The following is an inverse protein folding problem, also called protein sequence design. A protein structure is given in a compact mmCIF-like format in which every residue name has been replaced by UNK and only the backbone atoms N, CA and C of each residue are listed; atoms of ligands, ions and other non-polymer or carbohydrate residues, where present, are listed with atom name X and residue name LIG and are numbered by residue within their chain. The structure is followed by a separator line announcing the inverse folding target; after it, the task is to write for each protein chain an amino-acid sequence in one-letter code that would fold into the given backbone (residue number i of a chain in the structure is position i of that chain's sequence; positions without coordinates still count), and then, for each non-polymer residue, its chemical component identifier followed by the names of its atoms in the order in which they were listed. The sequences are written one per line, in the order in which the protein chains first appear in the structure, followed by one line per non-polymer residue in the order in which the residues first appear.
data_IF_167871861584
#
_entry.id   IF_167871861584
#
_cell.length_a   1.000
_cell.length_b   1.000
_cell.length_c   1.000
_cell.angle_alpha   90.00
_cell.angle_beta   90.00
_cell.angle_gamma   90.00
#
_symmetry.space_group_name_H-M   'P 1'
#
loop_
_entity.id
_entity.type
_entity.pdbx_description
1 polymer ?
#
# COMPACT_ATOMS: atom_id res chain seq x y z
N UNK A 1 72.82 -30.89 18.61
CA UNK A 1 72.07 -31.34 18.29
C UNK A 1 70.79 -30.29 17.99
N UNK A 2 69.97 -30.23 16.61
CA UNK A 2 69.06 -28.61 16.41
C UNK A 2 67.77 -29.76 16.39
N UNK A 3 67.03 -29.44 16.62
CA UNK A 3 65.59 -30.17 16.54
C UNK A 3 64.73 -28.91 15.73
N UNK A 4 64.33 -28.97 14.72
CA UNK A 4 63.45 -28.40 14.22
C UNK A 4 62.09 -28.73 14.32
N UNK A 5 60.81 -27.91 14.84
CA UNK A 5 59.74 -28.55 14.86
C UNK A 5 59.33 -27.64 13.11
N UNK A 6 58.59 -28.68 13.16
CA UNK A 6 58.32 -28.53 11.06
C UNK A 6 56.76 -27.95 11.52
N UNK A 7 56.49 -26.60 11.30
CA UNK A 7 54.97 -25.89 11.08
C UNK A 7 53.85 -26.30 9.72
N UNK A 8 53.08 -27.20 10.38
CA UNK A 8 52.16 -27.63 8.82
C UNK A 8 51.21 -26.25 8.78
N UNK A 9 51.14 -25.58 7.82
CA UNK A 9 50.18 -24.81 7.59
C UNK A 9 49.06 -24.90 6.84
N UNK A 10 47.99 -25.30 7.78
CA UNK A 10 46.57 -25.83 6.89
C UNK A 10 45.99 -24.52 6.01
N UNK A 11 46.39 -24.36 5.01
CA UNK A 11 45.49 -23.47 3.98
C UNK A 11 44.30 -24.19 3.72
N UNK A 12 43.01 -23.48 4.33
CA UNK A 12 41.92 -23.52 4.69
C UNK A 12 41.46 -22.77 3.50
N UNK A 13 41.00 -23.53 2.50
CA UNK A 13 40.43 -22.80 0.92
C UNK A 13 39.26 -22.01 1.45
N UNK A 14 38.71 -20.84 1.76
CA UNK A 14 37.40 -20.80 1.67
C UNK A 14 36.86 -20.40 0.54
N UNK A 15 35.88 -21.84 -0.09
CA UNK A 15 35.02 -21.87 -1.07
C UNK A 15 34.34 -20.43 -1.03
N UNK A 16 34.27 -19.63 -1.91
CA UNK A 16 33.49 -18.68 -2.50
C UNK A 16 32.23 -18.89 -2.98
N UNK A 17 31.37 -19.13 -1.93
CA UNK A 17 30.35 -19.51 -2.47
C UNK A 17 29.82 -17.99 -2.95
N UNK A 18 29.30 -18.57 -4.77
CA UNK A 18 28.80 -17.58 -5.13
C UNK A 18 27.55 -17.37 -5.24
N UNK A 19 27.06 -16.36 -3.79
CA UNK A 19 25.69 -15.88 -3.77
C UNK A 19 25.50 -15.14 -4.69
N UNK A 20 24.65 -15.09 -5.54
CA UNK A 20 23.73 -13.94 -6.20
C UNK A 20 23.71 -12.80 -5.05
N UNK A 21 24.67 -11.56 -5.49
CA UNK A 21 24.99 -10.18 -5.36
C UNK A 21 22.91 -9.99 -4.94
N UNK A 22 22.12 -10.15 -4.76
CA UNK A 22 20.64 -9.51 -4.98
C UNK A 22 20.98 -8.21 -5.51
N UNK A 23 20.38 -7.85 -6.73
CA UNK A 23 20.56 -6.26 -7.56
C UNK A 23 20.23 -5.59 -5.63
N UNK A 24 20.05 -4.03 -6.45
CA UNK A 24 20.01 -3.07 -4.84
C UNK A 24 18.26 -3.65 -4.78
N UNK A 25 17.72 -3.80 -3.69
CA UNK A 25 16.35 -4.50 -3.04
C UNK A 25 15.41 -3.38 -3.65
N UNK A 26 14.34 -3.81 -3.84
CA UNK A 26 13.26 -2.75 -3.81
C UNK A 26 11.83 -3.00 -2.84
N UNK A 27 10.98 -1.76 -2.33
CA UNK A 27 9.58 -2.13 -1.59
C UNK A 27 8.78 -2.71 -2.63
N UNK A 28 7.60 -2.75 -2.29
CA UNK A 28 6.45 -3.73 -3.02
C UNK A 28 5.15 -3.30 -2.14
N UNK A 29 4.93 -2.50 -2.79
CA UNK A 29 3.20 -1.87 -1.82
C UNK A 29 2.08 -2.70 -1.92
N UNK A 30 1.60 -4.02 -1.55
CA UNK A 30 0.53 -4.26 -2.29
C UNK A 30 -0.80 -4.07 -0.86
N UNK A 31 -2.04 -3.76 -1.77
CA UNK A 31 -2.84 -3.68 -0.64
C UNK A 31 -3.55 -5.31 -0.74
N UNK A 32 -3.30 -5.46 0.39
CA UNK A 32 -3.45 -6.97 1.09
C UNK A 32 -5.09 -7.39 1.35
N UNK A 33 -5.91 -6.29 1.75
CA UNK A 33 -7.16 -6.03 2.35
C UNK A 33 -7.61 -4.95 1.88
N UNK A 34 -8.73 -5.12 1.29
CA UNK A 34 -9.93 -4.08 1.37
C UNK A 34 -11.45 -4.35 1.76
N UNK A 35 -11.83 -4.03 3.13
CA UNK A 35 -13.22 -4.78 2.89
C UNK A 35 -14.30 -3.29 3.62
N UNK A 36 -15.52 -3.18 3.85
CA UNK A 36 -16.50 -2.98 4.34
C UNK A 36 -16.22 -3.47 6.19
N UNK A 37 -16.16 -2.80 7.02
CA UNK A 37 -16.39 -3.00 8.32
C UNK A 37 -17.43 -3.09 9.16
N UNK A 38 -18.41 -2.32 8.21
CA UNK A 38 -19.93 -1.88 8.58
C UNK A 38 -20.87 -1.70 7.84
N UNK A 39 -21.92 -1.44 7.82
CA UNK A 39 -23.15 -0.79 7.06
C UNK A 39 -23.20 0.90 7.07
N UNK A 40 -23.15 1.48 6.00
CA UNK A 40 -22.72 2.65 5.36
C UNK A 40 -24.07 3.33 5.53
N UNK A 41 -24.28 4.65 6.45
CA UNK A 41 -24.97 5.98 6.79
C UNK A 41 -24.83 7.41 6.08
N UNK A 42 -26.02 7.80 6.37
CA UNK A 42 -26.15 9.23 5.71
C UNK A 42 -25.13 10.04 6.56
N UNK A 43 -24.30 10.74 6.28
CA UNK A 43 -23.85 11.72 7.12
C UNK A 43 -24.54 13.15 6.81
N UNK A 44 -23.76 14.18 7.60
CA UNK A 44 -23.87 15.51 7.70
C UNK A 44 -24.47 15.93 6.04
N UNK A 45 -24.89 16.72 5.62
CA UNK A 45 -25.23 17.19 4.31
C UNK A 45 -25.64 16.42 3.41
N UNK A 46 -25.84 15.02 3.50
CA UNK A 46 -26.63 14.29 3.08
C UNK A 46 -25.38 13.22 2.15
N UNK A 47 -24.48 13.30 2.68
CA UNK A 47 -22.99 12.34 1.63
C UNK A 47 -23.05 11.19 2.55
N UNK A 48 -23.24 9.96 1.65
CA UNK A 48 -22.84 8.94 2.32
C UNK A 48 -21.79 8.31 3.01
N UNK A 49 -20.95 7.54 4.04
CA UNK A 49 -20.23 7.45 4.68
C UNK A 49 -20.07 5.92 4.77
N UNK A 50 -19.38 5.07 3.89
CA UNK A 50 -19.04 3.61 4.24
C UNK A 50 -18.01 3.77 4.94
N UNK A 51 -17.73 2.82 6.36
CA UNK A 51 -16.69 2.45 7.26
C UNK A 51 -15.41 1.23 6.12
N UNK A 52 -14.62 1.41 6.06
CA UNK A 52 -13.65 0.69 4.91
C UNK A 52 -12.77 0.36 6.44
N UNK A 53 -11.94 -0.78 5.79
CA UNK A 53 -10.36 -0.98 6.60
C UNK A 53 -9.81 -1.32 5.08
N UNK A 54 -8.57 -0.19 4.87
CA UNK A 54 -7.21 -0.86 3.80
C UNK A 54 -6.07 -1.71 4.49
N UNK A 55 -5.53 -2.47 4.41
CA UNK A 55 -4.24 -3.03 5.02
C UNK A 55 -3.02 -2.93 3.50
N UNK A 56 -2.28 -2.46 3.84
CA UNK A 56 -1.11 -2.66 2.58
C UNK A 56 0.06 -2.88 3.13
N UNK A 57 0.54 -4.16 2.77
CA UNK A 57 1.46 -4.84 3.29
C UNK A 57 3.03 -4.10 2.13
N UNK A 58 4.04 -3.80 2.70
CA UNK A 58 5.50 -4.09 1.99
C UNK A 58 6.56 -5.46 1.96
N UNK A 59 6.07 -6.56 0.48
CA UNK A 59 6.28 -7.87 -0.15
C UNK A 59 7.63 -7.49 -0.28
N UNK A 60 8.20 -6.33 -0.07
CA UNK A 60 9.72 -6.22 -1.09
C UNK A 60 10.54 -6.81 0.22
N UNK A 61 11.71 -6.39 -0.30
CA UNK A 61 12.92 -6.76 0.27
C UNK A 61 13.58 -5.34 1.05
N UNK A 62 13.49 -4.16 0.34
CA UNK A 62 13.47 -3.15 0.90
C UNK A 62 12.79 -2.15 2.10
N UNK A 63 13.04 -1.37 2.65
CA UNK A 63 11.71 -0.17 3.00
C UNK A 63 11.12 0.41 1.87
N UNK A 64 10.05 0.40 2.38
CA UNK A 64 9.18 1.65 1.74
C UNK A 64 9.02 2.53 2.47
N UNK A 65 8.95 3.91 1.30
CA UNK A 65 9.40 5.46 2.23
C UNK A 65 7.91 5.86 2.38
N UNK A 66 7.16 7.24 3.04
CA UNK A 66 6.22 7.32 3.30
C UNK A 66 5.17 7.42 1.97
N UNK A 67 3.93 6.86 2.22
CA UNK A 67 3.41 6.15 0.67
C UNK A 67 1.79 7.23 1.35
N UNK A 68 0.90 7.63 0.24
CA UNK A 68 -0.34 7.40 0.02
C UNK A 68 -1.36 6.28 0.17
N UNK A 69 -2.58 6.35 0.40
CA UNK A 69 -3.52 5.38 0.12
C UNK A 69 -5.21 6.80 -0.80
N UNK A 70 -5.06 5.89 -1.76
CA UNK A 70 -6.74 6.36 -2.58
C UNK A 70 -7.37 5.46 -2.74
N UNK A 71 -8.49 5.66 -2.59
CA UNK A 71 -9.34 4.60 -2.81
C UNK A 71 -10.81 5.62 -4.27
N UNK A 72 -11.12 4.40 -4.85
CA UNK A 72 -11.93 4.93 -5.88
C UNK A 72 -13.11 4.14 -5.69
N UNK A 73 -14.07 4.60 -7.04
CA UNK A 73 -15.40 3.81 -7.47
C UNK A 73 -15.89 3.59 -8.58
N UNK A 74 -16.56 2.98 -9.23
CA UNK A 74 -16.98 2.54 -10.81
C UNK A 74 -18.86 2.71 -9.92
N UNK A 75 -19.45 3.83 -10.58
CA UNK A 75 -20.74 4.08 -10.10
C UNK A 75 -21.45 3.42 -11.49
N UNK A 76 -23.05 3.52 -11.27
CA UNK A 76 -23.98 3.48 -12.71
C UNK A 76 -23.47 4.19 -13.63
N UNK A 77 -23.01 5.61 -13.18
CA UNK A 77 -22.75 6.49 -14.73
C UNK A 77 -21.25 6.52 -14.96
N UNK A 78 -20.20 5.78 -14.95
CA UNK A 78 -19.17 5.38 -15.46
C UNK A 78 -17.83 5.21 -14.29
N UNK A 79 -17.16 5.63 -14.90
CA UNK A 79 -15.57 6.15 -13.88
C UNK A 79 -14.54 5.42 -14.45
N UNK A 80 -13.08 5.73 -13.80
CA UNK A 80 -13.49 5.54 -12.25
C UNK A 80 -13.51 6.71 -12.05
N UNK A 81 -13.59 7.04 -10.70
CA UNK A 81 -13.67 8.34 -9.59
C UNK A 81 -13.16 8.18 -8.42
N UNK A 82 -12.33 9.03 -8.11
CA UNK A 82 -12.08 9.41 -6.44
C UNK A 82 -12.95 9.39 -5.85
N UNK A 83 -12.58 8.42 -4.61
CA UNK A 83 -13.87 9.46 -3.03
C UNK A 83 -12.46 9.14 -2.52
N UNK A 84 -12.96 10.52 -1.40
CA UNK A 84 -12.50 10.68 -0.13
C UNK A 84 -12.44 9.74 0.89
N UNK A 85 -11.25 9.08 1.23
CA UNK A 85 -11.13 8.29 2.36
C UNK A 85 -10.29 9.22 3.60
N UNK A 86 -11.45 9.02 4.83
CA UNK A 86 -11.11 9.32 5.73
C UNK A 86 -10.56 8.92 7.11
N UNK A 87 -9.31 8.76 7.36
CA UNK A 87 -8.96 8.50 8.28
C UNK A 87 -9.08 9.41 9.80
N UNK A 88 -9.55 8.48 11.21
CA UNK A 88 -9.58 9.25 12.14
C UNK A 88 -7.87 9.86 12.89
N UNK A 89 -7.72 10.81 13.15
CA UNK A 89 -6.25 11.83 13.31
C UNK A 89 -5.50 11.76 12.42
N UNK A 90 -5.63 11.71 11.02
CA UNK A 90 -5.17 12.37 9.71
C UNK A 90 -5.63 13.24 9.38
N UNK A 91 -4.73 14.14 8.66
CA UNK A 91 -5.38 15.81 7.92
C UNK A 91 -6.09 15.96 6.88
N UNK A 92 -5.47 14.87 6.18
CA UNK A 92 -6.31 14.83 4.66
C UNK A 92 -7.15 13.94 4.69
N UNK A 93 -8.20 14.28 3.83
CA UNK A 93 -9.84 13.87 4.13
C UNK A 93 -9.85 12.96 3.14
N UNK A 94 -8.80 12.84 1.63
CA UNK A 94 -8.64 12.28 0.54
C UNK A 94 -7.82 10.99 0.26
N UNK A 95 -6.66 11.31 0.85
CA UNK A 95 -5.70 10.20 1.00
C UNK A 95 -4.75 10.14 1.95
N UNK A 96 -5.69 9.25 3.11
CA UNK A 96 -4.34 8.96 4.12
C UNK A 96 -3.24 8.44 3.72
N UNK A 97 -2.14 8.38 4.54
CA UNK A 97 -0.64 8.20 4.25
C UNK A 97 0.40 7.68 5.81
N UNK A 98 1.13 6.98 4.96
CA UNK A 98 1.75 6.47 6.52
C UNK A 98 2.59 7.53 7.16
N UNK A 99 2.82 7.75 8.39
CA UNK A 99 3.48 8.67 8.91
C UNK A 99 5.12 8.64 9.47
N UNK A 100 5.50 7.16 9.15
CA UNK A 100 6.93 6.60 8.78
C UNK A 100 7.05 5.46 7.43
N UNK A 101 8.37 5.43 7.23
CA UNK A 101 8.36 4.51 6.82
C UNK A 101 8.08 2.91 6.94
N UNK A 102 7.57 2.20 5.62
CA UNK A 102 7.20 0.63 6.13
C UNK A 102 8.10 -0.37 5.97
N UNK A 103 8.74 -1.07 6.71
CA UNK A 103 9.86 -2.40 6.56
C UNK A 103 9.37 -3.24 5.97
N UNK A 104 10.76 -3.82 5.41
CA UNK A 104 9.87 -5.39 4.61
C UNK A 104 8.95 -5.94 4.91
N UNK A 105 8.26 -6.77 4.51
CA UNK A 105 7.05 -7.49 5.38
C UNK A 105 6.27 -6.76 6.17
N UNK A 106 6.56 -5.53 6.33
CA UNK A 106 5.68 -5.13 7.36
C UNK A 106 4.28 -4.58 7.04
N UNK A 107 3.15 -4.31 7.35
CA UNK A 107 2.09 -4.09 7.17
C UNK A 107 1.28 -2.56 8.14
N UNK A 108 0.79 -2.01 7.28
CA UNK A 108 -0.29 -0.78 7.78
C UNK A 108 -1.64 -0.89 7.44
N UNK A 109 -2.70 -0.74 8.33
CA UNK A 109 -3.95 -0.66 8.52
C UNK A 109 -4.27 0.75 8.35
N UNK A 110 -5.14 1.29 7.64
CA UNK A 110 -5.66 2.37 7.92
C UNK A 110 -7.34 1.57 7.43
N UNK A 111 -8.18 2.86 8.73
CA UNK A 111 -9.13 2.43 9.23
C UNK A 111 -10.24 3.27 8.99
N UNK A 112 -11.34 3.54 8.81
CA UNK A 112 -12.00 4.91 8.26
C UNK A 112 -13.48 5.02 7.41
N UNK A 113 -13.45 5.96 6.96
CA UNK A 113 -14.62 6.11 5.68
C UNK A 113 -14.67 6.43 4.34
N UNK A 114 -15.16 5.68 3.72
CA UNK A 114 -15.22 6.97 1.88
C UNK A 114 -16.53 7.25 2.19
N UNK A 115 -16.12 8.05 1.65
CA UNK A 115 -17.37 9.39 1.08
C UNK A 115 -17.82 9.49 0.04
N UNK A 116 -19.26 9.29 -0.86
CA UNK A 116 -19.84 9.17 -1.48
C UNK A 116 -21.08 10.25 -1.54
N UNK A 117 -20.87 10.87 -2.94
CA UNK A 117 -21.87 11.98 -3.04
C UNK A 117 -22.97 11.51 -3.35
N UNK A 118 -23.76 12.49 -2.27
CA UNK A 118 -25.64 12.12 -2.15
C UNK A 118 -26.24 11.45 -3.15
N UNK A 119 -26.15 12.27 -4.87
CA UNK A 119 -26.43 11.48 -5.35
C UNK A 119 -26.51 9.92 -6.08
N UNK A 120 -25.60 9.10 -5.06
CA UNK A 120 -25.26 7.33 -5.42
C UNK A 120 -26.30 7.08 -4.36
N UNK A 121 -27.47 7.70 -3.34
CA UNK A 121 -27.72 6.68 -2.86
C UNK A 121 -28.71 6.35 -3.62
N UNK A 122 -28.84 4.95 -2.53
CA UNK A 122 -29.29 3.67 -3.12
C UNK A 122 -29.01 2.80 -4.26
N UNK A 123 -27.64 3.30 -4.20
CA UNK A 123 -26.85 2.62 -5.17
C UNK A 123 -26.11 1.32 -4.86
N UNK A 124 -25.51 0.58 -5.55
CA UNK A 124 -24.43 -0.54 -5.40
C UNK A 124 -22.99 0.01 -6.37
N UNK A 125 -21.86 0.47 -5.42
CA UNK A 125 -20.93 0.91 -6.77
C UNK A 125 -19.69 -0.96 -6.35
N UNK A 126 -18.51 -0.20 -7.40
CA UNK A 126 -17.60 -1.43 -7.06
C UNK A 126 -16.61 -0.41 -6.37
N UNK A 127 -15.57 -0.40 -5.43
CA UNK A 127 -14.58 0.23 -4.86
C UNK A 127 -13.73 -0.58 -4.65
N UNK A 128 -12.57 0.27 -4.55
CA UNK A 128 -10.92 -0.25 -4.64
C UNK A 128 -10.15 1.00 -4.08
N UNK A 129 -8.80 0.21 -4.01
CA UNK A 129 -7.99 1.05 -2.84
C UNK A 129 -6.80 0.88 -3.42
N UNK A 130 -5.84 2.01 -3.47
CA UNK A 130 -4.46 2.40 -4.46
C UNK A 130 -3.24 2.35 -3.50
N UNK A 131 -2.32 1.42 -3.33
CA UNK A 131 -1.48 2.17 -2.58
C UNK A 131 -0.13 2.86 -3.30
N UNK A 132 0.41 3.65 -2.36
CA UNK A 132 0.91 4.70 -3.14
C UNK A 132 0.61 5.43 -4.20
N UNK A 133 -0.92 5.67 -4.66
CA UNK A 133 -1.37 6.29 -5.57
C UNK A 133 -0.86 7.83 -5.79
N UNK A 134 -0.65 7.90 -6.92
CA UNK A 134 -0.64 9.41 -7.37
C UNK A 134 -1.71 10.58 -7.33
N UNK A 135 -2.70 10.36 -6.92
CA UNK A 135 -3.62 10.65 -6.83
C UNK A 135 -4.03 12.28 -5.98
N UNK A 136 -4.21 13.36 -7.03
CA UNK A 136 -3.89 14.72 -6.53
C UNK A 136 -2.82 15.23 -6.68
N UNK A 137 -1.97 14.44 -7.04
CA UNK A 137 -0.70 15.32 -7.12
C UNK A 137 -0.06 15.56 -8.68
N UNK A 138 0.53 16.78 -8.88
CA UNK A 138 1.09 17.24 -10.26
C UNK A 138 2.19 16.66 -10.55
N UNK A 139 2.95 16.44 -11.14
CA UNK A 139 4.19 16.11 -11.84
C UNK A 139 4.63 15.03 -11.18
N UNK A 140 4.43 14.07 -10.77
CA UNK A 140 4.98 12.61 -10.13
C UNK A 140 5.80 11.76 -11.41
N UNK A 141 6.52 11.10 -11.15
CA UNK A 141 7.11 10.04 -11.86
C UNK A 141 6.01 9.04 -11.92
N UNK A 142 6.24 7.91 -13.14
CA UNK A 142 5.20 6.67 -13.01
C UNK A 142 5.14 6.34 -12.25
N UNK A 143 5.97 5.82 -10.93
CA UNK A 143 6.37 5.21 -10.31
C UNK A 143 5.50 5.80 -8.83
N UNK A 144 5.06 6.85 -8.65
CA UNK A 144 4.28 7.80 -7.78
C UNK A 144 5.67 8.48 -6.76
N UNK A 145 5.62 8.11 -5.45
CA UNK A 145 6.64 8.40 -4.54
C UNK A 145 7.70 7.00 -3.91
N UNK A 146 7.36 5.88 -3.96
CA UNK A 146 8.20 4.78 -3.65
C UNK A 146 8.21 4.08 -5.41
N UNK A 147 9.56 4.03 -5.40
CA UNK A 147 10.12 3.20 -6.66
C UNK A 147 9.87 1.66 -6.25
N UNK A 148 8.91 1.15 -7.07
CA UNK A 148 8.64 -0.18 -6.45
C UNK A 148 9.35 -1.76 -7.79
N UNK A 149 9.03 -2.66 -7.04
CA UNK A 149 9.93 -3.53 -7.81
C UNK A 149 8.75 -3.69 -8.70
N UNK A 150 7.24 -3.38 -8.53
CA UNK A 150 6.46 -4.29 -9.11
C UNK A 150 4.94 -2.68 -9.49
N UNK A 151 5.06 -2.21 -9.97
CA UNK A 151 4.07 -1.21 -10.14
C UNK A 151 2.69 -1.44 -10.50
N UNK A 152 2.70 -2.31 -10.50
CA UNK A 152 1.42 -3.15 -11.35
C UNK A 152 0.43 -3.78 -9.99
N UNK A 153 0.57 -3.99 -8.91
CA UNK A 153 0.25 -4.97 -7.80
C UNK A 153 -0.27 -4.04 -6.52
N UNK A 154 -0.28 -2.50 -6.81
CA UNK A 154 -0.59 -1.53 -5.84
C UNK A 154 -2.60 -1.34 -5.74
N UNK A 155 -2.62 -2.12 -6.42
CA UNK A 155 -4.47 -2.12 -6.70
C UNK A 155 -5.31 -3.02 -5.85
N UNK A 156 -5.97 -3.14 -4.89
CA UNK A 156 -6.74 -4.19 -4.07
C UNK A 156 -7.71 -4.82 -5.28
N UNK A 157 -7.69 -5.97 -4.04
CA UNK A 157 -9.93 -6.13 -5.01
C UNK A 157 -10.74 -5.56 -4.84
N UNK A 158 -11.47 -5.74 -6.38
CA UNK A 158 -12.45 -4.89 -6.19
C UNK A 158 -13.59 -5.32 -4.66
N UNK A 159 -14.27 -4.30 -4.12
CA UNK A 159 -15.18 -4.96 -3.43
C UNK A 159 -16.78 -4.19 -4.03
N UNK A 160 -17.96 -4.37 -3.95
CA UNK A 160 -19.16 -4.36 -4.02
C UNK A 160 -19.77 -3.65 -3.10
N UNK A 161 -19.94 -2.70 -2.51
CA UNK A 161 -20.37 -1.78 -1.79
C UNK A 161 -22.35 -0.91 -1.69
N UNK A 162 -22.90 -1.37 -0.77
CA UNK A 162 -24.20 -0.60 -1.19
C UNK A 162 -24.37 0.63 -0.04
N UNK A 163 -24.79 1.82 -1.17
CA UNK A 163 -24.72 3.26 -0.44
C UNK A 163 -26.21 3.43 -0.18
N UNK A 164 -26.63 3.78 1.40
CA UNK A 164 -27.77 4.12 1.94
C UNK A 164 -28.06 5.37 1.43
#
# INVERSE_FOLDING_TARGET
MKIYKLVVITVCMVLVMSGCIPGPGKPDLVVTTLEATGLGFVGSYGGVKIPIRVVVKNQGDVEAGIFKVSTEYMGPQGGPFAVGFEVPGQTLVWYPFTSSPLAPGGEVTFEGYAHFYPGLSDMTVSLWAIADSCGGDEFMPDYCRVDESDESNNESTVISVYLP
#
